data_IF_657289901155
#
_entry.id   IF_657289901155
#
_cell.length_a   1.000
_cell.length_b   1.000
_cell.length_c   1.000
_cell.angle_alpha   90.00
_cell.angle_beta   90.00
_cell.angle_gamma   90.00
#
_symmetry.space_group_name_H-M   'P 1'
#
loop_
_entity.id
_entity.type
_entity.pdbx_description
1 polymer ?
#
# COMPACT_ATOMS: atom_id res chain seq x y z
N UNK A 1 0.70 -24.54 -31.24
CA UNK A 1 -1.07 -24.35 -30.62
C UNK A 1 -1.18 -24.58 -29.77
N UNK A 2 -0.63 -23.83 -28.34
CA UNK A 2 -1.59 -24.25 -26.93
C UNK A 2 -1.51 -22.60 -26.43
N UNK A 3 -2.90 -22.51 -26.51
CA UNK A 3 -3.84 -21.89 -26.11
C UNK A 3 -3.82 -21.63 -24.50
N UNK A 4 -2.91 -20.76 -23.83
CA UNK A 4 -2.99 -20.88 -22.41
C UNK A 4 -4.40 -19.68 -21.95
N UNK A 5 -5.74 -20.54 -21.62
CA UNK A 5 -7.00 -19.53 -20.61
C UNK A 5 -5.52 -20.01 -19.39
N UNK A 6 -5.83 -18.86 -18.67
CA UNK A 6 -5.48 -18.74 -17.11
C UNK A 6 -7.24 -17.80 -16.79
N UNK A 7 -7.67 -18.47 -16.15
CA UNK A 7 -8.76 -18.37 -15.46
C UNK A 7 -8.65 -17.26 -14.69
N UNK A 8 -9.30 -15.85 -14.54
CA UNK A 8 -9.71 -14.88 -13.48
C UNK A 8 -10.63 -15.48 -12.23
N UNK A 9 -9.42 -15.61 -10.90
CA UNK A 9 -10.29 -15.99 -9.96
C UNK A 9 -10.73 -14.78 -9.41
N UNK A 10 -12.28 -14.04 -9.56
CA UNK A 10 -12.46 -13.05 -8.50
C UNK A 10 -12.53 -13.02 -7.02
N UNK A 11 -11.59 -12.37 -6.97
CA UNK A 11 -11.94 -12.43 -5.09
C UNK A 11 -13.28 -11.55 -5.04
N UNK A 12 -14.05 -12.19 -4.84
CA UNK A 12 -15.82 -12.02 -4.67
C UNK A 12 -15.52 -10.63 -2.93
N UNK A 13 -15.21 -9.59 -2.70
CA UNK A 13 -16.04 -9.05 -1.55
C UNK A 13 -17.86 -8.37 -1.49
N UNK A 14 -18.26 -9.60 -0.87
CA UNK A 14 -19.49 -9.04 -0.26
C UNK A 14 -19.34 -7.91 0.08
N UNK A 15 -19.74 -6.80 -0.34
CA UNK A 15 -20.95 -5.41 -0.09
C UNK A 15 -22.32 -6.24 0.36
N UNK A 16 -22.51 -5.95 2.35
CA UNK A 16 -23.38 -5.89 2.76
C UNK A 16 -23.74 -4.12 2.79
N UNK A 17 -24.82 -4.08 2.23
CA UNK A 17 -25.10 -2.35 2.33
C UNK A 17 -26.04 -1.53 3.35
N UNK A 18 -25.76 -0.45 3.46
CA UNK A 18 -27.46 0.13 3.53
C UNK A 18 -27.34 1.79 3.12
N UNK A 19 -28.23 1.78 1.98
CA UNK A 19 -28.94 3.30 1.83
C UNK A 19 -29.67 3.78 2.95
N UNK A 20 -29.42 5.33 3.40
CA UNK A 20 -30.85 5.42 4.02
C UNK A 20 -30.89 7.37 3.60
N UNK A 21 -31.67 7.89 3.59
CA UNK A 21 -31.91 8.70 2.27
C UNK A 21 -31.93 10.00 2.88
N UNK A 22 -31.90 11.44 2.38
CA UNK A 22 -31.94 12.60 2.75
C UNK A 22 -33.27 13.18 3.71
N UNK A 23 -32.37 14.20 4.13
CA UNK A 23 -33.27 14.91 4.66
C UNK A 23 -33.01 16.35 4.30
N UNK A 24 -33.05 17.58 3.47
CA UNK A 24 -32.86 18.86 3.71
C UNK A 24 -33.38 19.72 5.05
N UNK A 25 -32.73 20.88 5.36
CA UNK A 25 -32.57 22.14 5.75
C UNK A 25 -32.49 23.55 5.86
N UNK A 26 -32.74 24.63 5.42
CA UNK A 26 -31.83 25.43 4.90
C UNK A 26 -32.34 26.03 6.84
N UNK A 27 -31.37 27.02 7.09
CA UNK A 27 -31.53 27.95 7.98
C UNK A 27 -30.44 29.16 7.85
N UNK A 28 -31.14 30.38 7.69
CA UNK A 28 -29.98 31.90 7.30
C UNK A 28 -30.11 32.48 8.50
N UNK A 29 -28.97 33.36 9.23
CA UNK A 29 -29.32 33.92 10.45
C UNK A 29 -27.94 34.08 11.21
N UNK A 30 -26.86 35.42 10.67
CA UNK A 30 -26.62 36.84 11.46
C UNK A 30 -26.11 36.64 12.75
N UNK A 31 -24.59 36.58 13.64
CA UNK A 31 -24.21 38.05 13.36
C UNK A 31 -22.64 37.76 14.47
N UNK A 32 -22.03 38.75 13.80
CA UNK A 32 -20.62 39.04 14.64
C UNK A 32 -20.62 39.15 15.99
N UNK A 33 -19.69 39.10 16.62
CA UNK A 33 -18.86 39.57 18.02
C UNK A 33 -17.87 38.29 18.72
N UNK A 34 -16.72 38.83 18.70
CA UNK A 34 -15.99 39.25 19.91
C UNK A 34 -15.02 37.82 20.34
N UNK A 35 -13.99 38.20 20.20
CA UNK A 35 -13.02 38.06 21.16
C UNK A 35 -13.12 37.30 22.21
N UNK A 36 -12.66 36.10 22.65
CA UNK A 36 -11.42 35.75 23.84
C UNK A 36 -11.07 34.33 23.57
N UNK A 37 -10.02 34.81 24.89
CA UNK A 37 -8.61 34.30 24.73
C UNK A 37 -8.50 32.88 25.38
N UNK A 38 -7.91 32.36 25.23
CA UNK A 38 -7.39 30.90 26.49
C UNK A 38 -8.61 29.38 26.68
N UNK A 39 -7.99 28.37 26.72
CA UNK A 39 -8.23 27.41 27.41
C UNK A 39 -7.45 26.44 26.64
N UNK A 40 -5.87 25.70 27.39
CA UNK A 40 -5.46 24.78 27.08
C UNK A 40 -6.86 23.28 27.26
N UNK A 41 -7.07 22.77 26.92
CA UNK A 41 -7.64 21.38 26.34
C UNK A 41 -6.53 19.98 26.52
N UNK A 42 -6.12 19.68 27.33
CA UNK A 42 -6.09 18.21 27.69
C UNK A 42 -6.67 17.16 26.49
N UNK A 43 -5.63 16.80 25.87
CA UNK A 43 -6.32 15.61 24.75
C UNK A 43 -5.97 14.32 25.70
N UNK A 44 -7.39 13.98 25.92
CA UNK A 44 -7.98 13.07 26.08
C UNK A 44 -7.79 11.56 25.47
N UNK A 45 -7.00 10.70 25.55
CA UNK A 45 -7.13 9.34 25.12
C UNK A 45 -8.46 8.96 24.66
N UNK A 46 -8.13 8.70 23.30
CA UNK A 46 -8.78 7.95 22.81
C UNK A 46 -8.50 6.49 22.03
N UNK A 47 -8.79 5.31 22.65
CA UNK A 47 -8.60 4.15 22.25
C UNK A 47 -7.70 3.49 21.16
N UNK A 48 -6.80 3.28 21.87
CA UNK A 48 -5.67 2.05 21.09
C UNK A 48 -6.50 0.62 20.38
N UNK A 49 -6.68 0.72 19.19
CA UNK A 49 -6.57 -0.41 18.57
C UNK A 49 -5.72 -1.42 19.07
N UNK A 50 -6.63 -2.57 19.63
CA UNK A 50 -5.61 -3.87 20.24
C UNK A 50 -5.45 -4.57 18.92
N UNK A 51 -4.56 -4.07 17.91
CA UNK A 51 -4.10 -5.41 17.55
C UNK A 51 -2.93 -6.43 18.27
N UNK A 52 -3.43 -6.85 18.79
CA UNK A 52 -2.58 -8.36 19.29
C UNK A 52 -1.86 -9.02 18.19
N UNK A 53 -1.00 -8.86 17.66
CA UNK A 53 0.22 -9.58 17.65
C UNK A 53 0.38 -10.52 18.52
N UNK A 54 0.19 -11.23 18.34
CA UNK A 54 0.99 -12.26 19.87
C UNK A 54 2.02 -12.95 18.72
N UNK A 55 3.15 -12.14 19.47
CA UNK A 55 4.45 -13.16 18.79
C UNK A 55 4.28 -14.19 19.45
N UNK A 56 4.36 -15.57 19.29
CA UNK A 56 4.86 -16.65 20.09
C UNK A 56 5.98 -16.35 20.26
N UNK A 57 6.02 -16.59 21.63
CA UNK A 57 7.11 -16.92 22.40
C UNK A 57 7.80 -18.00 22.24
N UNK A 58 8.68 -18.75 21.42
CA UNK A 58 9.67 -19.45 21.15
C UNK A 58 10.42 -19.74 22.81
N UNK A 59 10.01 -20.36 23.69
CA UNK A 59 11.04 -20.57 24.96
C UNK A 59 11.89 -21.83 23.97
N UNK A 60 13.32 -21.36 23.45
CA UNK A 60 13.89 -22.42 23.45
C UNK A 60 14.18 -22.98 24.66
N UNK A 61 14.45 -24.48 24.54
CA UNK A 61 14.61 -25.45 25.69
C UNK A 61 15.92 -25.99 24.80
N UNK A 62 17.29 -25.38 25.70
CA UNK A 62 18.15 -25.57 25.54
C UNK A 62 18.53 -26.95 25.92
N UNK A 63 18.53 -27.86 25.37
CA UNK A 63 18.57 -29.52 25.15
C UNK A 63 20.51 -29.40 24.59
N UNK A 64 21.04 -30.17 25.63
CA UNK A 64 22.06 -30.44 25.87
C UNK A 64 22.79 -31.67 24.90
N UNK A 65 23.17 -31.45 23.95
CA UNK A 65 24.03 -32.40 22.47
C UNK A 65 24.84 -33.22 23.29
N UNK A 66 24.88 -34.78 22.83
CA UNK A 66 25.89 -35.93 23.42
C UNK A 66 26.75 -35.55 22.41
N UNK A 67 28.06 -36.06 22.82
CA UNK A 67 29.04 -35.93 21.76
C UNK A 67 29.23 -36.85 20.73
N UNK A 68 29.67 -36.43 19.05
CA UNK A 68 30.36 -36.77 18.49
C UNK A 68 30.16 -37.94 17.53
N UNK A 69 29.30 -38.32 17.11
CA UNK A 69 29.28 -38.99 15.70
C UNK A 69 29.83 -38.85 14.55
N UNK A 70 30.87 -39.38 13.73
CA UNK A 70 31.22 -38.80 12.59
C UNK A 70 30.18 -38.66 11.91
N UNK A 71 30.29 -37.46 11.23
CA UNK A 71 29.57 -36.86 10.05
C UNK A 71 30.21 -37.37 8.78
N UNK A 72 29.43 -38.03 7.82
CA UNK A 72 30.21 -37.98 6.76
C UNK A 72 30.17 -37.10 5.87
N UNK A 73 31.30 -36.46 4.40
CA UNK A 73 31.48 -35.58 4.66
C UNK A 73 30.08 -34.89 3.66
N UNK A 74 30.22 -33.12 3.97
CA UNK A 74 29.02 -32.66 3.37
C UNK A 74 28.68 -32.78 2.21
N UNK A 75 27.78 -34.19 1.11
CA UNK A 75 27.05 -34.25 0.30
C UNK A 75 27.19 -32.76 -0.09
N UNK A 76 28.27 -32.44 -1.33
CA UNK A 76 27.29 -30.94 -2.01
C UNK A 76 25.66 -30.64 -1.94
N UNK A 77 25.32 -30.35 -1.90
CA UNK A 77 23.56 -29.87 -2.06
C UNK A 77 23.71 -29.54 -3.44
N UNK A 78 23.69 -30.76 -4.58
CA UNK A 78 23.16 -30.01 -5.52
C UNK A 78 21.99 -29.01 -5.91
N UNK A 79 22.31 -27.66 -6.55
CA UNK A 79 21.58 -26.67 -6.18
C UNK A 79 19.83 -27.37 -7.06
N UNK A 80 18.83 -26.90 -6.23
CA UNK A 80 17.81 -27.33 -6.80
C UNK A 80 17.36 -26.86 -8.00
N UNK A 81 17.22 -27.81 -8.96
CA UNK A 81 17.35 -27.66 -10.40
C UNK A 81 15.45 -27.25 -10.90
N UNK A 82 15.00 -26.87 -9.67
CA UNK A 82 13.29 -26.39 -9.53
C UNK A 82 13.37 -24.68 -9.23
N UNK A 83 14.97 -24.71 -8.84
CA UNK A 83 14.23 -22.95 -8.73
C UNK A 83 14.44 -21.60 -9.64
N UNK A 84 13.55 -22.33 -10.63
CA UNK A 84 13.65 -21.29 -12.29
C UNK A 84 12.77 -20.06 -11.82
N UNK A 85 13.70 -19.55 -12.20
CA UNK A 85 12.69 -17.49 -11.48
C UNK A 85 11.24 -17.18 -12.11
N UNK A 86 10.48 -17.44 -11.46
CA UNK A 86 9.26 -17.10 -11.33
C UNK A 86 9.01 -15.87 -12.77
N UNK A 87 8.59 -16.55 -14.07
CA UNK A 87 8.91 -15.05 -15.13
C UNK A 87 7.86 -14.03 -14.84
N UNK A 88 7.05 -14.60 -13.80
CA UNK A 88 5.61 -13.55 -13.39
C UNK A 88 6.24 -12.14 -12.66
N UNK A 89 7.10 -12.73 -11.55
CA UNK A 89 7.55 -12.13 -10.88
C UNK A 89 8.43 -10.80 -11.19
N UNK A 90 9.47 -11.12 -12.34
CA UNK A 90 9.70 -10.21 -13.10
C UNK A 90 8.86 -8.72 -13.96
N UNK A 91 7.60 -9.37 -13.97
CA UNK A 91 6.84 -8.39 -14.25
C UNK A 91 6.11 -7.56 -13.47
N UNK A 92 5.84 -7.75 -11.90
CA UNK A 92 5.11 -7.13 -10.76
C UNK A 92 5.94 -6.26 -10.53
N UNK A 93 7.58 -6.65 -10.72
CA UNK A 93 8.70 -5.23 -10.64
C UNK A 93 8.47 -4.35 -11.64
N UNK A 94 8.52 -4.70 -12.64
CA UNK A 94 8.61 -3.82 -13.41
C UNK A 94 7.78 -2.95 -13.50
N UNK A 95 6.28 -3.42 -13.51
CA UNK A 95 5.37 -2.35 -13.10
C UNK A 95 5.60 -1.23 -11.77
N UNK A 96 6.18 -1.41 -10.97
CA UNK A 96 6.52 -0.68 -10.25
C UNK A 96 7.22 0.59 -10.46
N UNK A 97 8.30 0.10 -11.05
CA UNK A 97 9.23 0.78 -11.72
C UNK A 97 8.95 1.45 -12.62
N UNK A 98 7.99 1.01 -13.67
CA UNK A 98 7.51 2.04 -14.92
C UNK A 98 6.65 3.60 -13.95
N UNK A 99 6.21 2.72 -12.21
CA UNK A 99 5.50 3.76 -12.44
C UNK A 99 6.15 5.16 -11.85
N UNK A 100 7.04 4.28 -11.14
CA UNK A 100 8.32 5.20 -10.43
C UNK A 100 8.73 6.04 -11.67
N UNK A 101 8.99 5.37 -13.07
CA UNK A 101 9.87 6.63 -13.67
C UNK A 101 9.05 7.20 -14.68
N UNK A 102 7.56 7.01 -14.55
CA UNK A 102 6.69 8.25 -14.94
C UNK A 102 6.38 9.25 -15.20
N UNK A 103 7.18 10.35 -16.23
CA UNK A 103 6.89 12.06 -15.91
C UNK A 103 5.34 12.72 -14.87
N UNK A 104 4.56 11.88 -15.31
CA UNK A 104 3.37 12.72 -14.15
C UNK A 104 3.37 12.11 -12.95
N UNK A 105 4.10 10.88 -12.65
CA UNK A 105 3.91 10.99 -11.34
C UNK A 105 3.64 11.94 -10.26
N UNK A 106 4.76 12.93 -10.15
CA UNK A 106 4.55 13.77 -9.23
C UNK A 106 3.88 15.24 -10.33
N UNK A 107 3.32 15.01 -10.88
CA UNK A 107 2.57 16.30 -11.65
C UNK A 107 1.61 16.44 -10.49
N UNK A 108 0.83 17.34 -10.28
CA UNK A 108 -0.28 17.66 -9.76
C UNK A 108 -1.57 17.93 -10.75
N UNK A 109 -2.40 16.97 -10.41
CA UNK A 109 -3.66 17.78 -10.93
C UNK A 109 -4.66 18.83 -10.83
N UNK A 110 -4.95 19.71 -11.08
CA UNK A 110 -5.82 20.94 -10.65
C UNK A 110 -6.87 20.44 -9.71
N UNK A 111 -7.72 19.46 -10.07
CA UNK A 111 -8.54 18.80 -9.60
C UNK A 111 -8.43 17.96 -7.87
N UNK A 112 -8.81 18.57 -6.97
CA UNK A 112 -8.46 17.91 -5.27
C UNK A 112 -8.95 16.10 -5.49
N UNK A 113 -10.32 16.05 -5.87
CA UNK A 113 -10.95 14.45 -5.63
C UNK A 113 -10.01 13.51 -6.86
N UNK A 114 -9.66 14.12 -7.62
CA UNK A 114 -8.44 13.39 -8.50
C UNK A 114 -7.28 13.25 -7.98
N UNK A 115 -6.43 14.33 -7.18
CA UNK A 115 -5.24 13.74 -6.22
C UNK A 115 -5.76 12.77 -5.48
N UNK A 116 -6.95 12.25 -5.07
CA UNK A 116 -7.39 11.32 -4.54
C UNK A 116 -7.06 9.99 -4.83
N UNK A 117 -8.13 10.43 -6.00
CA UNK A 117 -7.92 9.43 -6.73
C UNK A 117 -6.27 8.58 -7.34
N UNK A 118 -5.99 9.55 -7.59
CA UNK A 118 -4.29 9.29 -7.62
C UNK A 118 -3.54 8.44 -6.77
N UNK A 119 -3.87 9.28 -5.69
CA UNK A 119 -2.82 8.57 -4.78
C UNK A 119 -4.01 7.49 -4.06
N UNK A 120 -5.00 6.72 -4.17
CA UNK A 120 -5.32 5.80 -4.51
C UNK A 120 -5.01 4.68 -4.70
N UNK A 121 -4.41 5.13 -6.48
CA UNK A 121 -4.16 4.03 -7.44
C UNK A 121 -2.82 3.78 -6.89
N UNK A 122 -1.63 4.75 -6.38
CA UNK A 122 -0.39 4.37 -6.14
C UNK A 122 -0.64 4.07 -5.05
N UNK A 123 -1.16 3.75 -3.97
CA UNK A 123 -1.16 3.09 -3.01
C UNK A 123 -1.67 1.37 -3.36
N UNK A 124 -2.60 1.49 -3.91
CA UNK A 124 -3.87 0.16 -4.48
C UNK A 124 -2.32 -0.87 -5.28
N UNK A 125 -1.63 -0.05 -5.91
CA UNK A 125 -0.40 -0.43 -6.65
C UNK A 125 0.80 -1.52 -5.66
N UNK A 126 0.62 -0.94 -4.49
CA UNK A 126 1.86 -1.47 -3.50
C UNK A 126 0.68 -2.53 -3.26
N UNK A 127 -0.37 -2.69 -2.79
CA UNK A 127 -0.80 -3.84 -2.36
C UNK A 127 -1.04 -4.59 -3.78
N UNK A 128 -1.61 -4.53 -4.97
CA UNK A 128 -1.85 -5.57 -5.39
C UNK A 128 0.20 -6.32 -5.51
N UNK A 129 1.53 -5.86 -5.54
CA UNK A 129 2.56 -6.48 -5.76
C UNK A 129 3.13 -7.13 -4.54
N UNK A 130 2.75 -6.67 -3.22
CA UNK A 130 2.58 -7.75 -1.74
C UNK A 130 1.60 -8.39 -1.88
N UNK A 131 0.47 -8.57 -2.53
CA UNK A 131 -0.24 -9.47 -2.63
C UNK A 131 -0.45 -10.65 -3.65
N UNK A 132 0.49 -10.98 -4.75
CA UNK A 132 0.96 -11.52 -5.90
C UNK A 132 0.61 -12.93 -5.35
N UNK A 133 0.15 -14.13 -6.44
CA UNK A 133 -0.38 -15.25 -6.50
C UNK A 133 0.86 -16.18 -6.05
N UNK A 134 2.17 -16.10 -5.52
CA UNK A 134 2.86 -17.09 -5.24
C UNK A 134 3.10 -16.28 -3.90
N UNK A 135 3.11 -17.41 -2.92
CA UNK A 135 3.84 -17.02 -1.41
C UNK A 135 3.53 -16.51 -1.07
N UNK A 136 2.24 -15.05 -0.70
CA UNK A 136 1.72 -13.61 -0.59
C UNK A 136 2.65 -13.35 1.09
N UNK A 137 2.03 -14.33 2.27
CA UNK A 137 2.26 -14.31 3.47
C UNK A 137 4.10 -14.29 3.69
N UNK A 138 4.57 -15.05 3.08
CA UNK A 138 5.80 -15.51 3.26
C UNK A 138 6.82 -14.44 2.24
N UNK A 139 6.40 -13.69 1.61
CA UNK A 139 6.92 -12.41 0.48
C UNK A 139 6.43 -11.52 1.67
N UNK A 140 5.17 -10.90 1.63
CA UNK A 140 5.24 -9.76 2.63
C UNK A 140 6.05 -9.98 3.81
N UNK A 141 6.68 -10.99 4.76
CA UNK A 141 7.45 -11.38 6.10
C UNK A 141 8.75 -10.45 5.09
N UNK A 142 9.28 -11.56 4.32
CA UNK A 142 10.89 -11.39 3.50
C UNK A 142 10.76 -9.81 3.02
N UNK A 143 9.77 -9.06 2.62
CA UNK A 143 9.36 -7.89 1.64
C UNK A 143 9.82 -6.94 3.34
N UNK A 144 9.42 -6.97 4.16
CA UNK A 144 10.32 -6.27 5.60
C UNK A 144 11.00 -6.31 6.36
N UNK A 145 11.89 -7.24 6.36
CA UNK A 145 13.03 -7.89 6.83
C UNK A 145 14.15 -8.55 6.32
N UNK A 146 13.76 -9.38 5.00
CA UNK A 146 14.95 -9.78 4.15
C UNK A 146 15.93 -8.99 4.17
N UNK A 147 17.48 -9.16 4.20
CA UNK A 147 18.66 -8.75 3.48
C UNK A 147 18.06 -8.78 1.69
N UNK A 148 18.31 -7.67 1.92
CA UNK A 148 18.12 -7.35 0.06
C UNK A 148 19.20 -6.69 -0.50
N UNK A 149 20.30 -6.76 -1.39
CA UNK A 149 20.83 -5.76 -2.21
C UNK A 149 20.21 -4.79 -3.16
N UNK A 150 20.44 -3.71 -3.61
CA UNK A 150 19.92 -2.87 -4.26
C UNK A 150 19.30 -3.36 -5.80
N UNK A 151 20.18 -4.54 -6.47
CA UNK A 151 20.23 -4.62 -7.47
C UNK A 151 18.68 -6.21 -7.62
N UNK A 152 18.74 -6.71 -5.67
CA UNK A 152 17.90 -7.45 -6.19
C UNK A 152 16.18 -7.22 -6.41
N UNK A 153 15.49 -8.32 -6.67
CA UNK A 153 14.17 -7.94 -6.82
C UNK A 153 13.47 -6.86 -5.48
N UNK A 154 13.53 -7.99 -4.24
CA UNK A 154 12.74 -7.36 -2.99
C UNK A 154 13.88 -5.80 -3.17
N UNK A 155 15.03 -5.38 -3.07
CA UNK A 155 15.57 -4.07 -2.76
C UNK A 155 15.04 -2.85 -3.94
N UNK A 156 14.76 -3.83 -5.46
CA UNK A 156 14.36 -2.55 -6.15
C UNK A 156 12.86 -2.33 -6.06
N UNK A 157 12.05 -3.52 -5.36
CA UNK A 157 10.70 -3.43 -5.13
C UNK A 157 10.62 -2.28 -3.69
N UNK A 158 11.60 -2.29 -2.88
CA UNK A 158 11.53 -1.22 -1.97
C UNK A 158 11.62 0.25 -1.95
N UNK A 159 12.95 0.18 -3.28
CA UNK A 159 13.17 1.51 -3.48
C UNK A 159 12.15 2.04 -4.55
N UNK A 160 11.30 1.34 -5.38
CA UNK A 160 10.30 2.09 -6.30
C UNK A 160 9.02 1.92 -5.19
N UNK A 161 8.76 1.33 -4.26
CA UNK A 161 7.47 1.48 -3.23
C UNK A 161 7.69 2.62 -2.00
N UNK A 162 9.02 3.15 -1.91
CA UNK A 162 9.60 4.08 -1.42
C UNK A 162 9.20 5.53 -1.85
N UNK A 163 9.17 5.66 -3.49
CA UNK A 163 8.97 6.85 -4.49
C UNK A 163 7.54 6.66 -4.49
N UNK A 164 6.85 5.57 -4.59
CA UNK A 164 5.40 5.70 -4.97
C UNK A 164 4.68 6.09 -3.46
N UNK A 165 5.00 6.00 -2.51
CA UNK A 165 4.56 6.80 -1.06
C UNK A 165 4.79 8.14 -0.88
N UNK A 166 5.87 8.53 -2.19
CA UNK A 166 6.38 9.87 -1.50
C UNK A 166 5.27 10.57 -2.87
N UNK A 167 4.96 9.95 -3.70
CA UNK A 167 4.61 10.47 -4.76
C UNK A 167 2.93 10.66 -4.55
N UNK A 168 2.35 9.54 -3.55
CA UNK A 168 0.70 9.83 -3.21
C UNK A 168 1.07 10.34 -1.98
N UNK A 169 1.50 10.79 -1.13
CA UNK A 169 2.10 11.74 0.01
C UNK A 169 2.06 13.54 -0.89
N UNK A 170 2.33 13.41 -1.95
CA UNK A 170 2.64 14.95 -2.77
C UNK A 170 1.12 15.21 -3.28
N UNK A 171 0.58 14.02 -4.13
CA UNK A 171 -0.96 14.60 -3.87
C UNK A 171 -1.70 14.65 -3.01
N UNK A 172 -1.84 14.38 -2.41
CA UNK A 172 -2.32 14.27 -0.79
C UNK A 172 -2.03 15.63 -0.17
N UNK A 173 -1.21 15.95 0.22
CA UNK A 173 -0.66 17.05 0.66
C UNK A 173 -0.85 18.59 0.07
N UNK A 174 -1.25 18.36 -1.26
CA UNK A 174 -0.96 19.37 -2.21
C UNK A 174 -2.83 19.94 -1.95
N UNK A 175 -3.37 19.29 -1.44
CA UNK A 175 -5.19 19.39 -1.86
C UNK A 175 -5.12 20.64 -0.38
N UNK A 176 -6.27 21.95 -0.90
CA UNK A 176 -5.98 23.01 -0.31
C UNK A 176 -6.76 22.83 1.08
N UNK A 177 -6.34 23.40 2.17
CA UNK A 177 -6.81 23.02 3.78
C UNK A 177 -8.23 23.50 3.84
N UNK A 178 -8.56 24.38 2.31
CA UNK A 178 -9.91 25.09 2.47
C UNK A 178 -11.11 24.21 1.22
N UNK A 179 -10.64 23.32 0.83
CA UNK A 179 -10.56 22.32 -0.20
C UNK A 179 -12.19 21.79 0.63
N UNK A 180 -13.34 21.60 0.03
CA UNK A 180 -14.55 21.05 0.43
C UNK A 180 -14.05 19.27 0.93
N UNK A 181 -13.50 18.83 -0.14
CA UNK A 181 -13.07 17.32 -0.33
C UNK A 181 -12.29 17.51 1.10
N UNK A 182 -11.58 18.40 1.71
CA UNK A 182 -11.02 17.58 3.16
C UNK A 182 -12.08 18.16 4.23
N UNK A 183 -13.55 18.54 4.20
CA UNK A 183 -13.74 18.51 4.94
C UNK A 183 -15.43 17.36 4.71
N UNK A 184 -15.43 17.03 3.77
CA UNK A 184 -15.86 15.78 3.63
C UNK A 184 -15.51 15.06 4.04
N UNK A 185 -14.17 14.60 4.08
CA UNK A 185 -13.52 13.26 4.41
C UNK A 185 -12.49 13.41 5.49
N UNK A 186 -12.53 14.05 6.71
CA UNK A 186 -11.96 14.49 8.03
C UNK A 186 -11.01 13.22 7.78
N UNK A 187 -11.55 11.99 8.34
CA UNK A 187 -11.11 10.99 8.84
C UNK A 187 -9.91 10.09 7.07
N UNK A 188 -9.87 10.52 6.26
CA UNK A 188 -9.23 10.38 5.08
C UNK A 188 -7.75 10.79 5.09
N UNK A 189 -8.14 12.04 6.14
CA UNK A 189 -7.02 13.36 5.55
C UNK A 189 -6.15 13.19 7.76
N UNK A 190 -7.25 12.26 8.39
CA UNK A 190 -6.51 12.22 9.61
C UNK A 190 -5.30 10.74 9.71
N UNK A 191 -5.76 9.50 9.00
CA UNK A 191 -4.85 9.17 8.61
C UNK A 191 -3.90 9.24 7.90
N UNK A 192 -3.79 10.11 6.64
CA UNK A 192 -2.85 10.52 6.11
C UNK A 192 -1.86 11.52 6.39
N UNK A 193 -2.87 11.98 7.94
CA UNK A 193 -1.27 12.76 8.36
C UNK A 193 -0.70 11.86 9.27
N UNK A 194 -1.14 10.10 9.50
CA UNK A 194 0.54 9.90 10.10
C UNK A 194 0.84 9.24 8.99
N UNK A 195 0.73 8.79 7.91
CA UNK A 195 1.12 8.33 6.75
C UNK A 195 2.30 9.66 6.47
N UNK A 196 2.19 11.40 5.89
CA UNK A 196 2.90 11.99 6.18
C UNK A 196 4.00 12.24 7.26
N UNK A 197 3.64 12.08 8.52
CA UNK A 197 4.64 12.01 9.84
C UNK A 197 5.49 11.11 9.67
N UNK A 198 5.13 9.30 9.17
CA UNK A 198 6.31 8.31 8.99
C UNK A 198 6.96 8.81 7.86
N UNK A 199 6.65 9.35 6.83
CA UNK A 199 7.37 9.66 5.69
C UNK A 199 8.66 10.69 6.07
N UNK A 200 8.11 12.02 6.68
CA UNK A 200 8.99 12.75 6.99
C UNK A 200 9.90 12.70 8.20
N UNK A 201 9.81 11.23 9.18
CA UNK A 201 10.72 11.01 9.69
C UNK A 201 12.27 10.11 9.07
N UNK A 202 11.59 9.48 8.06
CA UNK A 202 12.39 9.04 7.41
C UNK A 202 12.73 9.69 6.03
N UNK A 203 12.86 10.68 5.80
CA UNK A 203 13.05 11.28 4.38
C UNK A 203 14.56 11.83 4.44
N UNK A 204 15.42 11.59 5.30
CA UNK A 204 16.56 11.92 5.33
C UNK A 204 17.71 10.84 5.47
N UNK A 205 16.96 9.39 5.24
CA UNK A 205 17.53 8.31 5.39
C UNK A 205 17.64 7.70 3.74
N UNK A 206 18.22 7.05 4.07
CA UNK A 206 18.42 6.04 3.14
C UNK A 206 17.44 4.76 3.42
N UNK A 207 16.50 5.30 2.57
CA UNK A 207 14.97 4.13 2.90
C UNK A 207 15.97 2.04 2.46
N UNK A 208 16.67 2.66 1.15
CA UNK A 208 17.76 1.29 0.87
C UNK A 208 18.60 0.06 2.02
N UNK A 209 18.74 0.94 3.25
CA UNK A 209 19.19 0.76 4.00
C UNK A 209 18.24 -0.69 4.74
N UNK A 210 18.91 -2.11 5.26
CA UNK A 210 17.99 -2.89 5.55
C UNK A 210 17.21 -2.13 6.88
N UNK A 211 18.29 -1.66 8.07
CA UNK A 211 17.50 -1.42 9.39
C UNK A 211 16.54 -0.84 9.19
N UNK A 212 16.62 0.95 8.13
CA UNK A 212 15.96 1.94 8.40
C UNK A 212 14.45 1.36 7.15
N UNK A 213 14.74 0.51 6.41
CA UNK A 213 13.68 -0.10 5.55
C UNK A 213 12.40 -0.71 6.59
N UNK A 214 13.46 -1.77 7.72
CA UNK A 214 12.15 -2.75 7.82
C UNK A 214 11.63 -1.72 9.30
N UNK A 215 12.35 -0.50 10.09
CA UNK A 215 11.72 -0.09 11.03
C UNK A 215 10.90 0.63 10.54
N UNK A 216 10.78 1.48 9.05
CA UNK A 216 10.16 2.67 8.15
C UNK A 216 8.70 1.27 8.07
N UNK A 217 9.06 0.57 7.41
CA UNK A 217 8.08 -0.87 6.62
C UNK A 217 6.92 -1.13 7.75
N UNK A 218 7.46 -1.49 9.00
CA UNK A 218 6.50 -1.88 10.27
C UNK A 218 5.59 -0.94 10.54
N UNK A 219 6.10 0.43 10.68
CA UNK A 219 5.05 1.24 11.01
C UNK A 219 4.22 2.35 9.73
N UNK A 220 4.87 1.92 8.03
CA UNK A 220 4.00 2.62 7.12
C UNK A 220 2.87 1.20 6.60
N UNK A 221 3.13 0.38 6.62
CA UNK A 221 2.23 -0.83 6.17
C UNK A 221 0.99 -0.65 6.57
N UNK A 222 0.71 -0.60 7.94
CA UNK A 222 -0.62 -0.74 8.23
C UNK A 222 -1.17 0.69 8.02
N UNK A 223 -1.14 1.59 8.06
CA UNK A 223 -1.12 3.06 7.65
C UNK A 223 -1.62 3.04 5.62
N UNK A 224 -0.24 2.55 5.45
CA UNK A 224 -1.08 2.67 3.72
C UNK A 224 -2.04 1.71 3.45
N UNK A 225 -2.27 0.37 4.26
CA UNK A 225 -3.60 -0.45 4.12
C UNK A 225 -5.23 0.15 4.35
N UNK A 226 -5.20 1.16 5.49
CA UNK A 226 -5.77 1.70 6.05
C UNK A 226 -6.21 2.71 5.33
N UNK A 227 -5.47 3.07 4.67
CA UNK A 227 -5.80 4.42 4.06
C UNK A 227 -6.24 4.06 2.59
N UNK A 228 -5.85 2.99 1.75
CA UNK A 228 -6.31 2.14 0.29
C UNK A 228 -7.52 2.28 1.16
N UNK A 229 -8.08 1.71 1.89
CA UNK A 229 -9.39 0.92 1.94
C UNK A 229 -10.05 1.81 2.56
N UNK A 230 -9.88 2.95 3.23
CA UNK A 230 -10.76 4.27 3.30
C UNK A 230 -10.60 5.05 2.03
N UNK A 231 -9.72 5.24 1.24
CA UNK A 231 -9.83 6.03 0.41
C UNK A 231 -11.02 5.25 -1.12
N UNK A 232 -10.88 3.68 -0.85
CA UNK A 232 -12.22 3.04 -1.72
C UNK A 232 -13.48 3.21 -1.25
N UNK A 233 -13.69 2.68 0.17
CA UNK A 233 -14.73 2.98 1.18
C UNK A 233 -15.58 4.26 0.36
N UNK A 234 -14.50 6.13 0.57
CA UNK A 234 -15.10 6.87 -0.11
C UNK A 234 -15.81 7.04 -1.56
N UNK A 235 -15.38 6.03 -2.33
CA UNK A 235 -15.76 6.37 -3.89
C UNK A 235 -14.22 7.03 -4.60
N UNK A 236 -13.03 6.77 -3.90
CA UNK A 236 -12.00 7.65 -4.29
C UNK A 236 -11.60 6.40 -5.67
N UNK A 237 -12.09 4.66 -5.03
CA UNK A 237 -11.59 3.80 -5.93
C UNK A 237 -11.85 3.34 -7.29
N UNK A 238 -11.42 2.29 -7.74
CA UNK A 238 -11.58 2.15 -9.02
C UNK A 238 -13.58 1.91 -8.68
N UNK A 239 -14.21 2.47 -10.24
CA UNK A 239 -15.57 2.32 -10.01
C UNK A 239 -15.60 0.68 -11.04
N UNK A 240 -16.95 0.21 -10.97
CA UNK A 240 -16.71 -0.46 -11.58
C UNK A 240 -16.94 -0.35 -13.50
N UNK A 241 -17.50 0.80 -13.65
CA UNK A 241 -17.33 1.49 -15.10
C UNK A 241 -15.93 1.23 -15.49
N UNK A 242 -15.21 1.59 -14.48
CA UNK A 242 -13.71 2.16 -14.31
C UNK A 242 -13.33 0.38 -15.58
N UNK A 243 -13.35 -0.42 -14.33
CA UNK A 243 -12.97 -1.45 -14.49
C UNK A 243 -13.52 -2.35 -15.83
N UNK A 244 -15.11 -1.90 -16.20
CA UNK A 244 -14.89 -2.64 -17.49
C UNK A 244 -14.86 -1.54 -18.44
N UNK A 245 -14.81 -0.68 -18.61
CA UNK A 245 -13.91 0.38 -19.56
C UNK A 245 -12.39 -0.22 -19.81
N UNK A 246 -11.87 -0.10 -18.95
CA UNK A 246 -9.97 -0.55 -18.93
C UNK A 246 -10.53 -2.48 -19.78
N UNK A 247 -11.37 -3.23 -19.42
CA UNK A 247 -11.27 -4.54 -20.18
C UNK A 247 -12.21 -4.28 -21.50
N UNK A 248 -12.95 -3.84 -21.33
CA UNK A 248 -13.48 -3.10 -22.76
C UNK A 248 -12.40 -2.69 -23.74
N UNK A 249 -11.11 -2.13 -23.42
CA UNK A 249 -10.17 -1.24 -24.18
C UNK A 249 -8.99 -2.10 -24.42
N UNK A 250 -8.31 -3.43 -23.43
CA UNK A 250 -8.16 -4.36 -23.63
C UNK A 250 -8.33 -5.42 -24.94
N UNK A 251 -9.58 -6.00 -24.69
CA UNK A 251 -10.43 -6.52 -25.64
C UNK A 251 -10.07 -5.79 -27.75
N UNK A 252 -10.36 -4.51 -27.43
CA UNK A 252 -10.07 -3.89 -28.58
C UNK A 252 -8.48 -3.56 -28.76
N UNK A 253 -7.63 -3.94 -28.40
CA UNK A 253 -6.41 -3.79 -28.34
C UNK A 253 -6.11 -5.27 -28.77
N UNK A 254 -6.56 -6.92 -28.33
CA UNK A 254 -6.12 -7.59 -29.28
C UNK A 254 -6.72 -7.71 -30.22
N UNK A 255 -8.38 -7.55 -30.59
CA UNK A 255 -8.74 -7.59 -31.70
C UNK A 255 -7.87 -7.05 -33.40
N UNK A 256 -7.38 -5.96 -32.60
CA UNK A 256 -6.36 -5.12 -33.96
C UNK A 256 -5.30 -5.85 -34.04
N UNK A 257 -4.40 -6.54 -33.35
CA UNK A 257 -3.44 -7.47 -33.82
C UNK A 257 -3.41 -8.42 -34.41
N UNK A 258 -4.94 -9.04 -34.72
CA UNK A 258 -4.53 -10.21 -35.46
C UNK A 258 -5.54 -10.24 -36.93
N UNK A 259 -5.47 -8.78 -37.33
CA UNK A 259 -5.66 -8.12 -38.86
C UNK A 259 -4.51 -8.18 -39.47
#
# INVERSE_FOLDING_TARGET
MLSSKAAGRLISFSRNGRYLAASSRISVGRKLSSVNTRACRSFQEASKPSWLFMAPSRTYTTHATPPSETQPPPSETQPNPESQPDPEAGQWIAILENTTSAPWLFTLSPDPEQRLRIAYALLFQIVLYLTRPTEAEQFIVAFGTAPASSDSEIGRARKAVGTIIQAAVHQMSSVPSDAPVRAAHGDVFDIFGALHAIRDMYAAEDLSALKTWSEFWARAQPVILELGMKLDEKGFGLTEEDWNEMTAREEKAEKGKTE
#
